data_IF_248225153431
#
_entry.id   IF_248225153431
#
_cell.length_a   1.000
_cell.length_b   1.000
_cell.length_c   1.000
_cell.angle_alpha   90.00
_cell.angle_beta   90.00
_cell.angle_gamma   90.00
#
_symmetry.space_group_name_H-M   'P 1'
#
loop_
_entity.id
_entity.type
_entity.pdbx_description
1 polymer ?
#
# COMPACT_ATOMS: atom_id res chain seq x y z
N UNK A 1 20.15 7.94 -19.77
CA UNK A 1 18.89 7.04 -20.00
C UNK A 1 17.72 7.24 -18.68
N UNK A 2 16.21 7.60 -19.40
CA UNK A 2 15.13 8.13 -18.77
C UNK A 2 14.57 6.81 -18.22
N UNK A 3 14.78 6.68 -16.37
CA UNK A 3 14.63 5.89 -16.01
C UNK A 3 12.58 5.82 -16.19
N UNK A 4 12.64 4.50 -16.25
CA UNK A 4 10.81 4.21 -16.08
C UNK A 4 10.22 4.62 -14.60
N UNK A 5 9.04 4.80 -14.71
CA UNK A 5 8.14 5.24 -13.41
C UNK A 5 8.49 4.47 -12.79
N UNK A 6 7.83 2.83 -13.29
CA UNK A 6 8.14 1.53 -12.75
C UNK A 6 9.13 1.42 -12.02
N UNK A 7 10.05 1.36 -12.31
CA UNK A 7 11.61 1.72 -11.73
C UNK A 7 12.11 2.34 -10.56
N UNK A 8 11.38 3.66 -11.10
CA UNK A 8 10.91 4.91 -10.24
C UNK A 8 10.97 4.90 -8.69
N UNK A 9 9.55 4.16 -8.88
CA UNK A 9 8.85 3.77 -7.70
C UNK A 9 9.29 2.46 -6.53
N UNK A 10 10.10 1.71 -7.50
CA UNK A 10 10.61 0.93 -6.99
C UNK A 10 12.06 1.21 -6.40
N UNK A 11 12.35 1.71 -6.49
CA UNK A 11 14.03 2.82 -5.98
C UNK A 11 13.26 3.65 -5.13
N UNK A 12 12.58 4.17 -5.12
CA UNK A 12 12.12 5.30 -4.18
C UNK A 12 11.09 4.32 -2.76
N UNK A 13 10.70 2.89 -3.33
CA UNK A 13 10.18 2.01 -2.25
C UNK A 13 11.56 1.38 -1.41
N UNK A 14 12.47 0.82 -2.46
CA UNK A 14 13.78 0.40 -1.57
C UNK A 14 14.61 1.76 -0.75
N UNK A 15 14.58 2.63 -1.23
CA UNK A 15 15.42 3.82 -0.52
C UNK A 15 14.50 3.54 0.71
N UNK A 16 13.29 3.78 0.89
CA UNK A 16 12.48 4.08 2.22
C UNK A 16 12.67 3.51 2.98
N UNK A 17 12.66 2.01 2.48
CA UNK A 17 13.12 0.48 3.56
C UNK A 17 14.14 0.28 4.01
N UNK A 18 15.35 0.61 3.25
CA UNK A 18 16.49 0.72 3.77
C UNK A 18 17.33 1.62 4.88
N UNK A 19 16.50 2.92 4.07
CA UNK A 19 16.56 3.91 5.14
C UNK A 19 16.00 3.87 6.69
N UNK A 20 14.97 2.76 6.60
CA UNK A 20 13.75 2.78 7.97
C UNK A 20 14.46 1.87 8.60
N UNK A 21 15.19 0.59 8.20
CA UNK A 21 16.06 -0.17 8.74
C UNK A 21 17.47 0.05 9.10
N UNK A 22 17.89 1.38 8.65
CA UNK A 22 19.04 1.62 8.75
C UNK A 22 18.94 2.54 10.10
N UNK A 23 18.01 3.15 10.35
CA UNK A 23 17.45 4.54 11.39
C UNK A 23 17.42 3.67 12.21
N UNK A 24 16.46 2.34 12.18
CA UNK A 24 16.45 1.40 13.40
C UNK A 24 17.55 0.74 13.82
N UNK A 25 18.59 0.38 13.19
CA UNK A 25 19.57 -0.28 13.80
C UNK A 25 20.35 0.70 14.35
N UNK A 26 20.86 2.00 13.60
CA UNK A 26 21.83 2.81 14.26
C UNK A 26 21.34 4.30 14.99
N UNK A 27 20.27 4.29 15.17
CA UNK A 27 20.02 4.87 15.69
C UNK A 27 18.39 5.15 16.24
N UNK A 28 18.17 3.61 16.94
CA UNK A 28 16.73 3.84 18.05
C UNK A 28 15.82 4.73 18.32
N UNK A 29 16.77 5.50 19.22
CA UNK A 29 15.93 6.50 20.19
C UNK A 29 15.42 7.44 18.97
N UNK A 30 16.21 8.00 17.68
CA UNK A 30 15.61 8.75 16.74
C UNK A 30 14.41 7.60 16.03
N UNK A 31 14.67 6.85 15.80
CA UNK A 31 13.78 6.09 15.13
C UNK A 31 12.16 6.01 15.92
N UNK A 32 12.28 6.10 16.97
CA UNK A 32 11.18 6.10 17.85
C UNK A 32 10.37 7.04 18.02
N UNK A 33 11.40 8.16 18.23
CA UNK A 33 10.98 9.63 18.01
C UNK A 33 10.06 10.27 16.96
N UNK A 34 11.02 9.80 15.47
CA UNK A 34 10.66 10.41 14.20
C UNK A 34 9.70 9.88 13.36
N UNK A 35 10.37 8.70 13.33
CA UNK A 35 10.19 7.35 11.90
C UNK A 35 8.49 6.68 12.51
N UNK A 36 8.90 5.95 13.69
CA UNK A 36 7.10 5.09 13.88
C UNK A 36 6.49 5.71 14.85
N UNK A 37 6.38 6.84 15.29
CA UNK A 37 5.25 7.82 16.01
C UNK A 37 3.87 7.63 15.44
N UNK A 38 3.19 8.25 15.52
CA UNK A 38 1.94 8.32 14.89
C UNK A 38 1.68 9.75 14.14
N UNK A 39 2.83 10.35 13.90
CA UNK A 39 2.93 11.64 12.94
C UNK A 39 4.28 11.30 12.80
N UNK A 40 5.01 10.47 12.77
CA UNK A 40 6.22 9.74 12.13
C UNK A 40 6.29 10.19 10.58
N UNK A 41 8.07 9.84 10.00
CA UNK A 41 8.25 9.70 8.50
C UNK A 41 7.40 8.84 8.08
N UNK A 42 7.41 7.83 8.61
CA UNK A 42 6.63 6.75 7.66
C UNK A 42 4.89 6.66 7.64
N UNK A 43 4.76 7.19 8.81
CA UNK A 43 2.91 7.61 8.27
C UNK A 43 2.45 8.64 7.79
N UNK A 44 3.34 9.67 7.60
CA UNK A 44 3.49 10.93 6.74
C UNK A 44 3.71 10.44 5.32
N UNK A 45 4.45 9.26 5.13
CA UNK A 45 4.77 8.71 3.63
C UNK A 45 3.87 8.33 3.35
N UNK A 46 2.89 7.00 4.06
CA UNK A 46 1.84 6.41 3.54
C UNK A 46 0.79 7.67 3.22
N UNK A 47 0.22 8.25 4.08
CA UNK A 47 -0.95 9.49 3.97
C UNK A 47 -0.34 10.16 2.35
N UNK A 48 0.64 10.42 2.07
CA UNK A 48 1.28 10.89 0.47
C UNK A 48 0.99 10.20 -0.37
N UNK A 49 1.06 9.11 -0.14
CA UNK A 49 1.50 7.69 -1.22
C UNK A 49 -0.35 7.81 -1.55
N UNK A 50 -0.99 7.57 -0.72
CA UNK A 50 -2.63 7.46 -0.78
C UNK A 50 -3.21 8.60 -1.22
N UNK A 51 -2.56 10.21 -1.09
CA UNK A 51 -3.38 11.07 -1.59
C UNK A 51 -2.90 11.13 -2.92
N UNK A 52 -1.89 10.66 -3.42
CA UNK A 52 -1.16 10.58 -4.70
C UNK A 52 -1.85 9.63 -5.40
N UNK A 53 -2.51 8.73 -4.74
CA UNK A 53 -3.15 7.59 -5.42
C UNK A 53 -4.82 8.27 -5.70
N UNK A 54 -5.17 8.69 -4.74
CA UNK A 54 -6.51 9.28 -4.72
C UNK A 54 -6.34 10.17 -5.72
N UNK A 55 -5.47 11.52 -6.04
CA UNK A 55 -5.68 12.46 -6.35
C UNK A 55 -5.62 11.85 -8.41
N UNK A 56 -4.51 10.87 -8.41
CA UNK A 56 -4.85 10.86 -9.85
C UNK A 56 -5.66 9.92 -10.20
N UNK A 57 -6.06 8.81 -9.13
CA UNK A 57 -7.45 7.89 -9.69
C UNK A 57 -8.29 9.45 -10.37
N UNK A 58 -8.71 10.07 -9.39
CA UNK A 58 -9.96 11.23 -9.47
C UNK A 58 -9.50 11.98 -10.74
N UNK A 59 -8.58 12.33 -11.06
CA UNK A 59 -8.04 13.05 -12.06
C UNK A 59 -8.27 12.39 -13.18
N UNK A 60 -8.26 10.39 -13.29
CA UNK A 60 -8.19 9.69 -14.38
C UNK A 60 -9.77 9.58 -14.28
N UNK A 61 -11.06 9.66 -13.58
CA UNK A 61 -12.35 9.52 -13.31
C UNK A 61 -12.80 10.91 -14.29
N UNK A 62 -12.31 12.10 -14.19
CA UNK A 62 -12.68 13.41 -14.55
C UNK A 62 -12.41 13.80 -16.14
N UNK A 63 -11.27 13.28 -16.49
CA UNK A 63 -10.47 13.81 -17.36
C UNK A 63 -10.62 13.26 -18.53
N UNK A 64 -11.37 12.25 -18.68
CA UNK A 64 -10.97 10.74 -19.64
C UNK A 64 -12.49 10.42 -19.77
N UNK A 65 -12.87 10.26 -21.05
CA UNK A 65 -14.49 8.98 -21.68
C UNK A 65 -13.51 7.63 -21.72
N UNK A 66 -14.08 6.79 -20.63
CA UNK A 66 -14.15 5.64 -20.04
C UNK A 66 -15.15 4.63 -20.78
N UNK A 67 -15.05 3.34 -21.24
CA UNK A 67 -16.19 2.29 -20.71
C UNK A 67 -16.55 2.43 -19.33
N UNK A 68 -18.01 2.23 -19.28
CA UNK A 68 -18.68 1.95 -17.63
C UNK A 68 -17.84 1.21 -16.70
N UNK A 69 -17.34 0.03 -17.18
CA UNK A 69 -16.65 -1.00 -16.54
C UNK A 69 -15.28 -0.10 -15.73
N UNK A 70 -14.18 0.53 -16.75
CA UNK A 70 -13.73 0.99 -16.16
C UNK A 70 -13.48 1.93 -15.20
N UNK A 71 -14.90 3.03 -15.22
CA UNK A 71 -15.29 4.21 -14.55
C UNK A 71 -15.93 3.37 -13.14
N UNK A 72 -16.58 2.86 -13.22
CA UNK A 72 -17.04 1.54 -12.15
C UNK A 72 -15.67 1.49 -11.21
N UNK A 73 -15.17 0.69 -11.55
CA UNK A 73 -13.69 0.39 -11.11
C UNK A 73 -12.70 0.98 -10.55
N UNK A 74 -12.81 2.68 -10.85
CA UNK A 74 -11.61 3.56 -10.68
C UNK A 74 -12.89 4.09 -9.56
N UNK A 75 -14.44 4.22 -9.71
CA UNK A 75 -15.11 4.64 -8.65
C UNK A 75 -14.93 3.84 -7.50
N UNK A 76 -14.90 2.63 -7.29
CA UNK A 76 -14.62 1.66 -6.51
C UNK A 76 -13.04 1.98 -5.61
N UNK A 77 -12.08 1.83 -6.80
CA UNK A 77 -10.86 2.23 -6.42
C UNK A 77 -10.42 3.30 -5.39
N UNK A 78 -11.35 4.68 -5.44
CA UNK A 78 -11.78 5.63 -5.22
C UNK A 78 -12.11 5.57 -3.61
N UNK A 79 -13.30 4.94 -3.52
CA UNK A 79 -13.72 4.54 -2.28
C UNK A 79 -12.94 3.99 -1.44
N UNK A 80 -12.21 2.90 -1.75
CA UNK A 80 -11.50 2.01 -0.85
C UNK A 80 -10.19 2.92 -0.73
N UNK A 81 -9.61 3.80 -1.39
CA UNK A 81 -8.73 4.96 -1.09
C UNK A 81 -9.04 5.84 -0.23
N UNK A 82 -10.58 6.47 -0.48
CA UNK A 82 -10.90 7.38 1.00
C UNK A 82 -11.34 6.80 1.78
N UNK A 83 -11.09 5.22 2.06
CA UNK A 83 -11.75 4.26 3.29
C UNK A 83 -10.10 4.34 3.60
N UNK A 84 -9.02 3.73 3.17
CA UNK A 84 -7.72 3.78 3.64
C UNK A 84 -7.30 4.17 4.26
N UNK A 85 -7.36 5.94 3.54
CA UNK A 85 -6.67 7.30 3.68
C UNK A 85 -7.48 8.03 5.05
N UNK A 86 -8.62 7.64 5.29
CA UNK A 86 -9.74 7.93 6.59
C UNK A 86 -8.85 7.15 7.66
N UNK A 87 -8.75 5.66 7.37
CA UNK A 87 -8.78 5.02 8.86
C UNK A 87 -6.91 5.35 8.98
N UNK A 88 -6.38 5.73 7.91
CA UNK A 88 -4.91 5.96 8.69
C UNK A 88 -4.82 7.50 9.34
N UNK A 89 -5.51 8.07 8.85
CA UNK A 89 -5.95 9.48 9.64
C UNK A 89 -6.52 10.03 10.65
N UNK A 90 -7.04 8.48 11.12
CA UNK A 90 -8.06 8.72 12.15
C UNK A 90 -9.34 9.47 12.10
N UNK A 91 -9.45 9.82 10.45
CA UNK A 91 -10.94 10.41 9.42
C UNK A 91 -10.86 11.48 9.77
N UNK A 92 -9.31 12.34 10.24
CA UNK A 92 -8.75 13.88 10.26
C UNK A 92 -8.36 14.07 11.65
N UNK A 93 -8.76 12.97 12.45
CA UNK A 93 -8.30 13.29 14.32
C UNK A 93 -7.12 13.59 14.16
N UNK A 94 -6.10 12.98 14.04
CA UNK A 94 -4.56 13.19 14.45
C UNK A 94 -4.32 14.55 13.23
N UNK A 95 -5.14 15.58 12.88
CA UNK A 95 -4.83 17.35 12.49
C UNK A 95 -5.80 17.81 13.28
N UNK A 96 -6.60 17.40 13.47
CA UNK A 96 -8.20 18.49 13.92
C UNK A 96 -8.08 18.66 15.65
N UNK A 97 -7.32 17.25 15.99
CA UNK A 97 -6.96 16.96 17.60
C UNK A 97 -8.45 16.71 18.49
N UNK A 98 -9.65 16.44 17.99
CA UNK A 98 -10.27 15.85 18.57
C UNK A 98 -10.23 14.74 19.48
N UNK A 99 -11.17 14.40 20.76
CA UNK A 99 -11.60 13.57 21.65
C UNK A 99 -12.33 12.76 20.88
N UNK A 100 -11.43 10.86 20.77
CA UNK A 100 -12.90 10.29 20.35
C UNK A 100 -13.69 10.15 21.31
N UNK A 101 -15.18 9.96 20.57
CA UNK A 101 -16.48 9.97 21.93
C UNK A 101 -17.25 8.78 21.53
N UNK A 102 -18.49 8.47 22.11
CA UNK A 102 -19.07 7.85 22.55
C UNK A 102 -18.46 6.09 21.80
N UNK A 103 -18.65 5.16 20.84
CA UNK A 103 -18.56 3.94 20.41
C UNK A 103 -17.13 3.89 20.45
N UNK A 104 -16.50 4.91 19.84
CA UNK A 104 -14.69 5.08 19.74
C UNK A 104 -14.12 5.06 20.89
N UNK A 105 -14.41 5.90 21.30
CA UNK A 105 -14.25 5.99 22.80
C UNK A 105 -14.18 4.66 23.76
N UNK A 106 -15.11 3.78 23.68
CA UNK A 106 -15.10 2.86 24.39
C UNK A 106 -14.96 1.21 23.60
N UNK A 107 -14.47 1.50 22.62
CA UNK A 107 -13.59 0.38 21.92
C UNK A 107 -12.46 0.40 21.01
N UNK A 108 -12.26 1.90 20.90
CA UNK A 108 -10.82 1.75 20.08
C UNK A 108 -9.62 1.88 21.21
N UNK A 109 -8.58 1.36 20.82
CA UNK A 109 -7.56 1.17 22.00
C UNK A 109 -6.45 2.09 21.56
N UNK A 110 -6.55 2.58 20.73
CA UNK A 110 -5.76 4.46 20.96
C UNK A 110 -6.20 5.62 21.21
N UNK A 111 -8.02 5.25 21.92
CA UNK A 111 -8.63 6.72 21.93
C UNK A 111 -8.58 7.86 20.44
N UNK A 112 -9.07 6.59 19.23
CA UNK A 112 -8.81 7.42 17.48
C UNK A 112 -10.26 7.20 17.02
N UNK A 113 -10.79 7.62 16.22
CA UNK A 113 -12.08 7.46 15.60
C UNK A 113 -11.59 7.07 13.89
N UNK A 114 -11.09 5.65 13.84
CA UNK A 114 -10.67 4.76 13.25
C UNK A 114 -11.36 3.36 13.72
N UNK A 115 -11.67 2.49 12.54
CA UNK A 115 -12.41 1.38 12.71
C UNK A 115 -10.86 0.07 13.27
N UNK A 116 -9.85 0.17 12.47
CA UNK A 116 -8.75 -0.38 12.85
C UNK A 116 -8.12 -0.28 13.74
N UNK A 117 -8.28 0.12 14.67
CA UNK A 117 -7.67 0.14 15.95
C UNK A 117 -8.84 -0.25 17.06
N UNK A 118 -9.74 -0.60 16.62
CA UNK A 118 -11.04 -1.22 17.41
C UNK A 118 -11.16 -3.02 17.44
N UNK A 119 -10.24 -3.59 16.64
CA UNK A 119 -10.37 -5.31 16.41
C UNK A 119 -9.32 -5.47 16.07
N UNK A 120 -8.40 -6.70 16.16
CA UNK A 120 -7.64 -7.11 15.66
C UNK A 120 -8.12 -7.63 14.35
N UNK A 121 -8.90 -8.25 14.39
CA UNK A 121 -9.78 -8.44 12.97
C UNK A 121 -9.42 -7.63 11.85
N UNK A 122 -10.12 -5.71 12.06
CA UNK A 122 -10.09 -4.62 11.43
C UNK A 122 -8.71 -4.16 10.80
N UNK A 123 -7.73 -4.41 12.32
CA UNK A 123 -6.16 -4.24 11.65
C UNK A 123 -5.91 -5.17 10.78
N UNK A 124 -6.32 -6.53 10.58
CA UNK A 124 -5.21 -7.39 10.12
C UNK A 124 -6.07 -7.54 8.39
N UNK A 125 -7.29 -8.02 8.17
CA UNK A 125 -8.09 -8.94 7.29
C UNK A 125 -8.13 -7.94 6.51
N UNK A 126 -8.27 -6.34 6.34
CA UNK A 126 -8.66 -5.32 5.31
C UNK A 126 -6.88 -5.52 4.57
N UNK A 127 -5.91 -5.41 5.40
CA UNK A 127 -4.66 -5.06 4.73
C UNK A 127 -4.52 -6.69 4.34
N UNK A 128 -4.58 -7.38 4.75
CA UNK A 128 -4.38 -9.52 3.92
C UNK A 128 -5.22 -9.43 2.93
N UNK A 129 -6.39 -8.41 2.40
CA UNK A 129 -6.81 -9.02 0.86
C UNK A 129 -6.59 -8.14 0.20
N UNK A 130 -6.08 -7.07 0.61
CA UNK A 130 -5.32 -6.20 -0.31
C UNK A 130 -3.76 -6.82 -0.71
N UNK A 131 -3.04 -7.76 0.36
CA UNK A 131 -1.73 -8.33 0.25
C UNK A 131 -2.28 -9.77 -0.57
N UNK A 132 -3.03 -10.39 -0.59
CA UNK A 132 -3.57 -11.43 -1.34
C UNK A 132 -3.33 -11.40 -2.91
N UNK A 133 -4.55 -9.68 -2.82
CA UNK A 133 -4.51 -9.20 -4.46
C UNK A 133 -3.60 -9.06 -5.34
N UNK A 134 -2.38 -8.27 -4.28
CA UNK A 134 -0.84 -8.12 -4.98
C UNK A 134 -0.46 -9.12 -5.23
N UNK A 135 -0.13 -9.81 -4.07
CA UNK A 135 0.75 -11.39 -4.72
C UNK A 135 0.14 -12.48 -5.92
N UNK A 136 -1.00 -12.29 -5.90
CA UNK A 136 -1.74 -12.87 -7.11
C UNK A 136 -1.55 -11.89 -8.33
N UNK A 137 -2.11 -10.84 -8.27
CA UNK A 137 -2.68 -10.04 -9.52
C UNK A 137 -1.09 -9.61 -9.89
N UNK A 138 0.20 -9.08 -8.90
CA UNK A 138 1.05 -7.93 -9.03
C UNK A 138 2.07 -9.23 -9.06
N UNK A 139 2.62 -10.01 -8.98
CA UNK A 139 3.77 -11.54 -8.52
C UNK A 139 3.15 -12.65 -9.69
N UNK A 140 2.05 -13.07 -9.49
CA UNK A 140 1.67 -14.71 -9.83
C UNK A 140 1.59 -14.51 -11.49
N UNK A 141 0.56 -13.60 -11.49
CA UNK A 141 0.12 -13.82 -12.96
C UNK A 141 1.11 -13.09 -14.08
N UNK A 142 1.62 -12.28 -13.65
CA UNK A 142 2.57 -11.25 -14.87
C UNK A 142 3.99 -12.23 -15.28
N UNK A 143 4.34 -13.06 -14.32
CA UNK A 143 5.29 -13.74 -13.93
C UNK A 143 4.60 -15.18 -15.19
N UNK A 144 3.78 -15.61 -14.57
CA UNK A 144 3.12 -16.42 -15.42
C UNK A 144 2.98 -16.58 -16.58
N UNK A 145 2.53 -15.05 -17.05
CA UNK A 145 2.26 -14.25 -18.24
C UNK A 145 3.39 -14.67 -19.22
N UNK A 146 4.18 -14.06 -18.29
CA UNK A 146 6.32 -13.95 -19.40
C UNK A 146 6.43 -15.47 -19.77
N UNK A 147 6.30 -16.17 -18.51
CA UNK A 147 6.69 -17.52 -18.13
C UNK A 147 6.22 -18.52 -19.76
N UNK A 148 4.77 -18.12 -19.74
CA UNK A 148 3.64 -19.16 -20.50
C UNK A 148 3.35 -18.97 -21.76
N UNK A 149 3.28 -17.67 -21.61
CA UNK A 149 2.63 -16.98 -22.97
C UNK A 149 0.99 -17.23 -23.13
N UNK A 150 0.58 -17.85 -21.62
CA UNK A 150 -0.75 -17.69 -21.33
C UNK A 150 -1.44 -16.90 -19.92
N UNK A 151 -2.20 -16.35 -19.86
CA UNK A 151 -3.20 -15.85 -18.94
C UNK A 151 -4.17 -16.65 -17.87
N UNK A 152 -2.83 -16.53 -16.90
CA UNK A 152 -4.10 -17.33 -15.65
C UNK A 152 -5.51 -16.87 -15.15
N UNK A 153 -6.04 -15.38 -15.75
CA UNK A 153 -6.59 -14.68 -15.41
C UNK A 153 -7.44 -14.47 -16.52
N UNK A 154 -9.10 -14.61 -16.78
CA UNK A 154 -9.37 -14.02 -18.42
C UNK A 154 -9.98 -12.79 -17.44
N UNK A 155 -8.85 -12.03 -17.41
CA UNK A 155 -9.31 -10.71 -16.67
C UNK A 155 -9.57 -9.36 -18.11
N UNK A 156 -10.05 -8.19 -17.46
CA UNK A 156 -9.32 -7.48 -18.48
C UNK A 156 -7.75 -6.79 -18.49
N UNK A 157 -7.04 -6.57 -19.68
CA UNK A 157 -5.65 -6.22 -19.53
C UNK A 157 -5.40 -5.30 -19.38
N UNK A 158 -6.29 -4.14 -19.11
CA UNK A 158 -6.17 -2.81 -17.94
C UNK A 158 -6.28 -3.19 -16.74
N UNK A 159 -7.00 -4.44 -16.16
CA UNK A 159 -7.30 -4.58 -14.69
C UNK A 159 -5.89 -4.84 -13.97
N UNK A 160 -4.95 -5.77 -14.77
CA UNK A 160 -3.65 -6.40 -14.30
C UNK A 160 -2.41 -5.99 -14.62
N UNK A 161 -2.19 -5.41 -13.52
CA UNK A 161 -0.64 -5.05 -13.26
C UNK A 161 0.28 -5.97 -14.78
N UNK A 162 1.17 -5.10 -14.94
CA UNK A 162 2.28 -4.70 -15.58
C UNK A 162 3.48 -5.53 -14.97
N UNK A 163 4.61 -6.12 -15.67
CA UNK A 163 5.36 -7.48 -15.62
C UNK A 163 6.47 -5.85 -14.91
N UNK A 164 6.50 -5.06 -15.35
CA UNK A 164 7.53 -3.87 -14.82
C UNK A 164 7.34 -3.70 -13.32
N UNK A 165 6.12 -3.30 -12.64
CA UNK A 165 5.86 -3.54 -11.47
C UNK A 165 6.21 -4.93 -10.32
N UNK A 166 6.08 -6.17 -10.99
CA UNK A 166 6.88 -7.11 -9.96
C UNK A 166 7.99 -7.06 -8.75
N UNK A 167 9.33 -5.97 -9.50
CA UNK A 167 10.20 -5.87 -8.47
C UNK A 167 9.23 -5.06 -7.03
N UNK A 168 8.37 -4.25 -7.46
CA UNK A 168 7.91 -3.14 -6.17
C UNK A 168 7.03 -4.03 -5.34
N UNK A 169 6.11 -5.29 -6.27
CA UNK A 169 5.23 -6.23 -5.55
C UNK A 169 6.13 -7.21 -4.56
N UNK A 170 7.72 -7.67 -5.54
CA UNK A 170 8.01 -8.52 -4.78
C UNK A 170 8.50 -7.82 -3.54
N UNK A 171 9.11 -6.19 -3.01
CA UNK A 171 9.56 -5.76 -2.75
C UNK A 171 8.28 -5.78 -1.09
N UNK A 172 7.22 -5.09 -1.66
CA UNK A 172 6.23 -5.58 -0.89
C UNK A 172 5.95 -6.61 0.09
N UNK A 173 5.77 -7.77 -0.64
CA UNK A 173 6.04 -8.92 0.15
C UNK A 173 6.98 -9.33 0.57
N UNK A 174 8.28 -8.93 0.81
CA UNK A 174 9.31 -8.76 1.52
C UNK A 174 9.99 -8.14 2.91
N UNK A 175 8.95 -7.10 2.78
CA UNK A 175 8.94 -6.19 3.90
C UNK A 175 8.10 -6.68 5.19
N UNK A 176 6.73 -8.28 4.52
CA UNK A 176 6.71 -8.46 5.59
C UNK A 176 6.66 -9.59 5.70
N UNK A 177 8.05 -10.75 5.19
CA UNK A 177 8.31 -11.67 5.40
C UNK A 177 8.81 -11.82 7.18
N UNK A 178 9.52 -10.80 7.92
CA UNK A 178 9.65 -10.92 9.47
C UNK A 178 8.35 -11.52 9.89
N UNK A 179 7.73 -10.32 9.69
CA UNK A 179 5.95 -10.77 10.90
C UNK A 179 5.49 -11.76 10.39
N UNK A 180 5.68 -12.73 8.77
CA UNK A 180 5.49 -13.95 9.64
C UNK A 180 6.58 -15.20 9.59
N UNK A 181 7.37 -14.74 9.88
CA UNK A 181 8.58 -15.71 10.34
C UNK A 181 7.99 -15.80 11.77
N UNK A 182 8.33 -14.78 12.42
CA UNK A 182 8.06 -14.38 13.57
C UNK A 182 6.42 -15.43 14.48
N UNK A 183 5.45 -15.07 13.35
CA UNK A 183 4.16 -15.77 13.39
C UNK A 183 4.46 -17.28 13.32
N UNK A 184 5.08 -17.75 12.99
CA UNK A 184 5.42 -19.70 12.90
C UNK A 184 5.73 -19.68 14.24
N UNK A 185 6.34 -18.56 15.08
CA UNK A 185 6.60 -19.64 16.18
C UNK A 185 8.17 -20.37 16.75
N UNK A 186 8.81 -20.46 15.74
CA UNK A 186 9.76 -21.64 15.57
C UNK A 186 11.16 -20.77 16.70
N UNK A 187 11.11 -22.01 17.80
CA UNK A 187 12.20 -21.63 18.85
C UNK A 187 13.67 -20.89 18.63
N UNK A 188 13.95 -19.94 18.77
CA UNK A 188 15.64 -19.65 18.40
C UNK A 188 15.25 -19.11 17.18
N UNK A 189 14.06 -18.56 16.21
CA UNK A 189 14.23 -17.75 15.39
C UNK A 189 13.01 -16.85 15.63
N UNK A 190 13.80 -15.43 15.71
CA UNK A 190 12.93 -14.36 15.33
C UNK A 190 13.65 -13.07 14.68
N UNK A 191 13.03 -12.65 13.63
CA UNK A 191 13.03 -11.38 12.71
C UNK A 191 12.53 -10.37 12.91
N UNK A 192 12.91 -9.94 14.52
CA UNK A 192 12.70 -8.69 15.19
C UNK A 192 13.87 -7.81 15.35
N UNK A 193 13.45 -6.72 15.10
CA UNK A 193 14.47 -5.50 14.98
C UNK A 193 14.03 -4.32 16.33
N UNK A 194 14.50 -4.35 17.21
CA UNK A 194 13.78 -3.70 18.28
C UNK A 194 13.07 -2.43 18.00
N UNK A 195 11.89 -1.80 17.96
CA UNK A 195 10.99 -1.60 18.07
C UNK A 195 10.80 -0.83 16.46
N UNK A 196 11.41 -1.50 15.17
CA UNK A 196 10.56 -1.47 13.85
C UNK A 196 9.48 -2.15 13.36
N UNK A 197 8.54 -1.72 13.05
CA UNK A 197 7.17 -1.72 12.74
C UNK A 197 7.44 -2.40 11.14
N UNK A 198 7.87 -3.42 11.43
CA UNK A 198 7.41 -4.17 9.64
C UNK A 198 6.36 -4.40 8.98
N UNK A 199 5.05 -4.00 9.46
CA UNK A 199 3.79 -3.81 9.22
C UNK A 199 3.54 -2.34 8.14
N UNK A 200 4.18 -1.35 8.76
CA UNK A 200 3.91 0.31 8.55
C UNK A 200 4.63 0.00 7.12
N UNK A 201 6.35 -0.27 7.17
CA UNK A 201 6.89 -0.01 5.88
C UNK A 201 6.27 -1.23 4.60
N UNK A 202 5.21 -2.12 4.68
CA UNK A 202 4.53 -2.69 3.73
C UNK A 202 3.29 -2.34 3.57
N UNK A 203 2.82 -1.66 4.74
CA UNK A 203 1.55 -0.45 4.24
C UNK A 203 1.97 0.49 2.81
N UNK A 204 3.29 1.43 3.61
CA UNK A 204 4.02 2.66 2.71
C UNK A 204 4.27 1.85 1.22
N UNK A 205 4.83 0.67 0.91
CA UNK A 205 5.15 0.11 0.11
C UNK A 205 3.84 -0.19 -0.70
N UNK A 206 2.72 -1.05 -0.05
CA UNK A 206 1.53 -1.25 -1.24
C UNK A 206 0.83 0.19 -1.17
N UNK A 207 1.04 1.01 -1.14
CA UNK A 207 0.53 2.18 -1.42
C UNK A 207 1.06 2.95 -2.15
N UNK A 208 2.63 3.11 -2.58
CA UNK A 208 3.54 3.17 -3.21
C UNK A 208 3.13 2.24 -4.81
N UNK A 209 2.71 1.51 -4.38
CA UNK A 209 1.87 0.21 -5.33
C UNK A 209 0.64 0.37 -6.32
N UNK A 210 -0.33 1.25 -5.28
CA UNK A 210 -1.43 1.68 -5.58
C UNK A 210 -1.02 2.97 -7.13
N UNK A 211 -0.12 3.89 -6.57
CA UNK A 211 0.47 4.46 -7.43
C UNK A 211 0.89 4.64 -8.59
N UNK A 212 1.80 3.14 -8.53
CA UNK A 212 2.18 2.58 -9.48
C UNK A 212 1.44 2.30 -10.85
N UNK A 213 0.37 0.97 -10.15
CA UNK A 213 -0.50 0.83 -10.66
C UNK A 213 -1.81 1.63 -11.53
N UNK A 214 -2.00 2.84 -11.03
CA UNK A 214 -3.05 3.95 -11.42
C UNK A 214 -2.03 4.51 -12.47
N UNK A 215 -0.66 4.20 -12.63
CA UNK A 215 0.09 5.29 -13.87
C UNK A 215 -0.19 4.45 -14.51
N UNK A 216 0.16 2.46 -14.62
CA UNK A 216 0.16 1.98 -15.87
C UNK A 216 -1.28 2.08 -16.06
N UNK A 217 -2.56 1.82 -15.61
CA UNK A 217 -3.86 2.21 -16.05
C UNK A 217 -4.28 3.22 -17.04
N UNK A 218 -3.40 4.09 -16.19
CA UNK A 218 -3.22 5.22 -17.10
C UNK A 218 -2.83 5.27 -18.69
N UNK A 219 -1.46 4.71 -18.31
CA UNK A 219 -1.21 4.08 -19.72
C UNK A 219 -1.93 3.44 -20.79
N UNK A 220 -2.10 1.93 -19.88
CA UNK A 220 -2.91 0.89 -20.49
C UNK A 220 -4.54 1.78 -21.60
N UNK A 221 -4.89 2.85 -20.60
CA UNK A 221 -6.02 3.02 -21.39
C UNK A 221 -6.08 4.08 -22.45
N UNK A 222 -4.97 4.85 -22.54
CA UNK A 222 -4.07 5.81 -23.60
C UNK A 222 -4.09 4.66 -25.06
N UNK A 223 -3.29 3.79 -24.87
CA UNK A 223 -3.12 2.78 -26.18
C UNK A 223 -4.34 2.53 -26.22
N UNK A 224 -5.55 1.87 -25.85
CA UNK A 224 -6.95 1.65 -26.35
C UNK A 224 -7.44 2.04 -27.19
N UNK A 225 -7.16 3.61 -27.43
CA UNK A 225 -7.97 5.04 -28.02
C UNK A 225 -7.08 4.90 -29.67
N UNK A 226 -5.98 4.23 -29.72
CA UNK A 226 -5.31 4.18 -31.33
C UNK A 226 -5.22 3.05 -32.18
N UNK A 227 -6.40 2.65 -31.40
CA UNK A 227 -7.05 1.07 -32.27
C UNK A 227 -8.20 1.09 -32.65
#
# INVERSE_FOLDING_TARGET
MKLTVALSLFLLGLLAMVTDITVALCCPETYQLYMASELGVIENLQVLALVSALLLNLWLLATRKYPLLVKVWLGVFALGLVFVLGEEISWGQHYMGWEAEGWFAARNDQSETNLHNTSSWLDQKPRALLLISLYLGGIIAPLWEAKRGTRIFNLPQWFMPVLANVPLAVLVFLAGVPKYVNKLGIEGVSLDIHGLRFSEMQELLLYIYFVAYLVDLAKALKVSRTK
#
